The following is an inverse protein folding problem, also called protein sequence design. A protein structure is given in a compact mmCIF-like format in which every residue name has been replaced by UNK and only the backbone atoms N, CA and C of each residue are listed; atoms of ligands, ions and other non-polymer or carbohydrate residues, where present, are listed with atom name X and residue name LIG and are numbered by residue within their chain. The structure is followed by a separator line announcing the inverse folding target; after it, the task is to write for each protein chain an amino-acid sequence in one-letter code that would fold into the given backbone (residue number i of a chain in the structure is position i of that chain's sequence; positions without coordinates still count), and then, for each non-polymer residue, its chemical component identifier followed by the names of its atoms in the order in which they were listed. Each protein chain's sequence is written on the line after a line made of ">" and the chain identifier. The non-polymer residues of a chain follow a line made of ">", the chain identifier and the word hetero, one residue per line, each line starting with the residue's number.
data_IF_611609292862
#
_entry.id   IF_611609292862
#
_cell.length_a   1.000
_cell.length_b   1.000
_cell.length_c   1.000
_cell.angle_alpha   90.00
_cell.angle_beta   90.00
_cell.angle_gamma   90.00
#
_symmetry.space_group_name_H-M   'P 1'
#
loop_
_entity.id
_entity.type
_entity.pdbx_description
1 polymer ?
#
# COMPACT_ATOMS: atom_id res chain seq x y z
N UNK A 1 -6.70 -6.15 -1.22
CA UNK A 1 -6.83 -5.87 -2.49
C UNK A 1 -5.68 -5.83 -2.83
N UNK A 2 -5.40 -5.64 -4.00
CA UNK A 2 -3.92 -5.98 -4.56
C UNK A 2 -4.07 -4.89 -5.12
N UNK A 3 -3.31 -3.69 -5.56
CA UNK A 3 -2.47 -2.45 -6.25
C UNK A 3 -1.88 -2.82 -7.15
N UNK A 4 -1.15 -2.93 -8.42
CA UNK A 4 -0.02 -2.76 -8.87
C UNK A 4 0.59 -1.39 -8.90
N UNK A 5 1.67 -1.99 -7.95
CA UNK A 5 2.50 -0.69 -7.52
C UNK A 5 3.41 -0.09 -8.91
N UNK A 6 3.78 0.80 -9.63
CA UNK A 6 4.56 1.14 -10.57
C UNK A 6 5.67 2.24 -10.24
N UNK A 7 6.61 2.36 -11.11
CA UNK A 7 7.30 3.64 -10.85
C UNK A 7 7.65 4.32 -12.14
N UNK A 8 7.45 5.83 -12.16
CA UNK A 8 7.16 6.39 -13.65
C UNK A 8 8.30 7.80 -13.20
N UNK A 9 9.59 7.95 -13.24
CA UNK A 9 10.15 8.69 -12.27
C UNK A 9 10.35 10.07 -12.99
N UNK A 10 10.30 11.16 -12.99
CA UNK A 10 10.16 12.80 -13.19
C UNK A 10 11.75 12.32 -13.70
N UNK A 11 11.86 13.39 -14.74
CA UNK A 11 13.34 13.07 -15.69
C UNK A 11 13.91 14.08 -14.57
N UNK A 12 14.95 14.17 -14.34
CA UNK A 12 16.18 14.65 -13.83
C UNK A 12 16.34 16.39 -14.34
N UNK A 13 16.18 16.35 -15.43
CA UNK A 13 16.25 17.29 -16.13
C UNK A 13 14.91 18.55 -15.67
N UNK A 14 14.22 17.85 -15.27
CA UNK A 14 12.77 18.72 -14.53
C UNK A 14 12.55 18.89 -13.51
N UNK A 15 13.79 18.74 -12.73
CA UNK A 15 14.14 18.55 -11.26
C UNK A 15 14.09 20.24 -10.51
N UNK A 16 14.64 20.92 -11.60
CA UNK A 16 15.14 22.37 -10.90
C UNK A 16 13.16 23.01 -11.29
N UNK A 17 12.33 22.23 -11.46
CA UNK A 17 11.10 22.79 -11.96
C UNK A 17 10.09 22.44 -10.74
N UNK A 18 9.86 20.48 -11.23
CA UNK A 18 9.40 20.35 -10.60
C UNK A 18 9.16 19.73 -8.81
N UNK A 19 10.50 19.53 -8.87
CA UNK A 19 11.52 19.22 -7.66
C UNK A 19 12.65 19.56 -7.09
N UNK A 20 12.59 20.81 -6.98
CA UNK A 20 14.20 21.23 -6.42
C UNK A 20 15.09 20.64 -5.70
N UNK A 21 13.85 20.80 -4.46
CA UNK A 21 15.12 20.75 -3.37
C UNK A 21 14.77 19.07 -2.65
N UNK A 22 15.81 18.65 -2.23
CA UNK A 22 15.63 17.64 -0.79
C UNK A 22 15.15 18.08 0.06
N UNK A 23 14.12 16.75 0.10
CA UNK A 23 13.13 16.65 1.71
C UNK A 23 13.58 15.12 2.25
N UNK A 24 13.69 15.27 3.67
CA UNK A 24 13.48 14.22 4.85
C UNK A 24 12.06 14.23 4.51
N UNK A 25 11.26 13.33 4.44
CA UNK A 25 9.86 13.61 4.69
C UNK A 25 9.30 13.03 5.74
N UNK A 26 8.56 14.40 6.33
CA UNK A 26 7.86 13.69 8.13
C UNK A 26 6.10 13.73 7.94
N UNK A 27 5.79 13.90 6.33
CA UNK A 27 4.50 14.26 6.86
C UNK A 27 3.51 13.42 5.67
N UNK A 28 2.23 12.84 4.97
CA UNK A 28 1.61 12.71 3.90
C UNK A 28 0.68 13.45 3.86
N UNK A 29 0.21 14.09 2.69
CA UNK A 29 -0.79 14.84 2.70
C UNK A 29 -1.73 14.15 1.83
N UNK A 30 -2.53 13.80 1.69
CA UNK A 30 -3.87 13.19 1.23
C UNK A 30 -4.46 15.04 0.21
N UNK A 31 -4.66 13.95 -1.31
CA UNK A 31 -5.26 14.75 -2.38
C UNK A 31 -6.84 14.00 -2.95
N UNK A 32 -7.39 15.03 -3.76
CA UNK A 32 -8.05 14.53 -4.55
C UNK A 32 -8.32 15.37 -5.76
N UNK A 33 -7.63 14.44 -6.67
CA UNK A 33 -7.75 14.91 -8.23
C UNK A 33 -8.40 16.32 -8.66
N UNK A 34 -9.52 16.50 -8.34
CA UNK A 34 -10.85 16.65 -8.88
C UNK A 34 -11.43 16.64 -10.46
N UNK A 35 -10.72 15.47 -10.90
CA UNK A 35 -10.39 14.95 -12.36
C UNK A 35 -11.20 13.53 -12.33
N UNK A 36 -11.06 12.72 -13.45
CA UNK A 36 -11.98 11.67 -13.44
C UNK A 36 -10.46 10.66 -14.92
N UNK A 37 -9.43 11.17 -14.96
CA UNK A 37 -8.10 10.18 -15.39
C UNK A 37 -7.93 9.40 -14.43
N UNK A 38 -6.88 8.62 -14.98
CA UNK A 38 -6.38 6.98 -14.32
C UNK A 38 -5.09 7.81 -13.77
N UNK A 39 -4.68 6.78 -13.19
CA UNK A 39 -2.90 8.02 -12.34
C UNK A 39 -2.58 7.64 -13.60
N UNK A 40 -1.76 7.05 -14.46
CA UNK A 40 -1.11 6.82 -15.76
C UNK A 40 -1.03 8.14 -16.39
N UNK A 41 -2.50 9.01 -16.64
CA UNK A 41 -2.73 9.97 -17.13
C UNK A 41 -1.93 11.62 -16.18
N UNK A 42 -2.28 11.26 -14.94
CA UNK A 42 -2.10 12.17 -14.20
C UNK A 42 -1.01 12.47 -13.96
N UNK A 43 -0.01 11.19 -13.85
CA UNK A 43 1.57 11.07 -13.26
C UNK A 43 1.55 11.68 -15.09
N UNK A 44 1.41 10.83 -16.20
CA UNK A 44 2.41 11.48 -17.44
C UNK A 44 1.95 12.60 -17.95
N UNK A 45 1.02 13.13 -17.75
CA UNK A 45 0.72 15.02 -17.33
C UNK A 45 1.14 16.10 -16.69
N UNK A 46 1.62 15.46 -15.11
CA UNK A 46 2.29 16.39 -14.76
C UNK A 46 3.74 15.85 -14.88
N UNK A 47 3.94 14.93 -15.15
CA UNK A 47 5.68 14.72 -15.78
C UNK A 47 6.21 15.67 -17.06
N UNK A 48 5.06 15.98 -18.14
CA UNK A 48 5.21 15.87 -19.12
C UNK A 48 5.15 17.50 -19.59
N UNK A 49 4.41 18.12 -18.94
CA UNK A 49 4.58 19.85 -18.56
C UNK A 49 5.59 20.49 -17.87
N UNK A 50 5.49 21.54 -17.97
CA UNK A 50 6.66 22.60 -17.17
C UNK A 50 6.08 23.27 -16.49
N UNK A 51 4.89 23.10 -15.68
CA UNK A 51 4.23 23.97 -14.52
C UNK A 51 4.84 23.56 -13.28
N UNK A 52 5.49 24.28 -12.18
CA UNK A 52 5.76 24.59 -11.05
C UNK A 52 4.49 23.56 -10.17
N UNK A 53 3.97 22.60 -10.63
CA UNK A 53 2.66 22.08 -10.00
C UNK A 53 3.24 20.74 -9.91
N UNK A 54 3.70 19.52 -8.67
CA UNK A 54 3.89 18.08 -9.14
C UNK A 54 3.48 17.78 -7.63
N UNK A 55 3.26 16.21 -7.69
CA UNK A 55 3.36 15.49 -6.66
C UNK A 55 3.69 14.14 -6.78
N UNK A 56 3.84 13.32 -5.44
CA UNK A 56 4.87 12.34 -5.68
C UNK A 56 3.91 11.29 -5.85
N UNK A 57 2.66 10.89 -5.59
CA UNK A 57 2.29 9.51 -6.33
C UNK A 57 0.47 9.22 -6.77
N UNK A 58 0.49 9.45 -7.68
CA UNK A 58 -0.72 8.90 -8.24
C UNK A 58 -1.49 8.03 -8.17
N UNK A 59 -3.38 7.65 -7.34
CA UNK A 59 -3.51 6.37 -7.15
C UNK A 59 -4.70 5.66 -7.89
N UNK A 60 -4.75 5.44 -8.33
CA UNK A 60 -6.25 5.17 -9.16
C UNK A 60 -6.93 3.56 -8.98
N UNK A 61 -8.10 3.04 -9.34
CA UNK A 61 -8.67 1.75 -9.05
C UNK A 61 -8.03 0.87 -9.54
N UNK A 62 -6.89 0.73 -10.14
CA UNK A 62 -6.17 -0.56 -10.62
C UNK A 62 -4.18 -0.45 -9.40
N UNK A 63 -3.41 0.54 -10.08
CA UNK A 63 -2.30 0.94 -9.56
C UNK A 63 -2.20 2.35 -8.63
N UNK A 64 -0.82 2.23 -8.22
CA UNK A 64 -0.45 2.88 -7.37
C UNK A 64 1.05 3.08 -8.30
N UNK A 65 1.14 4.74 -8.60
CA UNK A 65 2.27 5.30 -9.97
C UNK A 65 2.83 6.07 -8.82
N UNK A 66 4.35 6.12 -8.71
CA UNK A 66 5.32 7.00 -8.08
C UNK A 66 5.96 8.12 -9.70
N UNK A 67 5.81 9.13 -9.11
CA UNK A 67 6.55 10.08 -10.08
C UNK A 67 7.63 10.68 -9.29
N UNK A 68 7.80 11.33 -8.37
CA UNK A 68 8.67 11.96 -7.41
C UNK A 68 9.56 10.92 -6.62
N UNK A 69 10.54 11.05 -6.72
CA UNK A 69 11.34 10.26 -5.07
C UNK A 69 10.79 11.19 -3.91
N UNK A 70 10.83 10.00 -2.77
CA UNK A 70 10.31 10.55 -1.63
C UNK A 70 11.77 11.57 -0.66
N UNK A 71 12.75 11.45 -1.83
CA UNK A 71 13.73 12.37 -0.80
C UNK A 71 14.08 13.60 -1.57
N UNK A 72 12.68 14.11 -2.54
CA UNK A 72 12.70 15.26 -3.28
C UNK A 72 11.13 16.07 -3.15
N UNK A 73 11.56 17.16 -2.69
CA UNK A 73 9.79 17.65 -2.27
C UNK A 73 9.10 17.63 -3.65
N UNK A 74 7.64 18.13 -4.06
CA UNK A 74 7.17 18.53 -4.32
C UNK A 74 6.10 19.78 -4.26
N UNK A 75 5.31 20.03 -5.01
CA UNK A 75 4.89 22.01 -5.72
C UNK A 75 2.98 21.23 -5.58
N UNK A 76 2.39 20.83 -4.38
CA UNK A 76 1.55 20.59 -4.38
C UNK A 76 0.23 20.93 -3.27
N UNK A 77 1.26 21.47 -1.85
CA UNK A 77 0.44 21.81 -0.72
C UNK A 77 0.10 23.66 -1.13
N UNK A 78 0.41 24.28 -1.81
CA UNK A 78 0.27 25.49 -1.95
C UNK A 78 0.56 26.20 -1.07
N UNK A 79 1.29 26.00 0.01
CA UNK A 79 1.84 26.95 1.33
C UNK A 79 3.39 27.58 0.89
N UNK A 80 4.11 27.64 -0.55
CA UNK A 80 4.89 27.95 -0.45
C UNK A 80 6.32 27.28 -0.20
N UNK A 81 7.59 27.62 0.19
CA UNK A 81 8.82 26.72 0.35
C UNK A 81 9.78 27.24 -0.68
N UNK A 82 9.61 27.83 -1.72
CA UNK A 82 10.85 28.44 -2.40
C UNK A 82 12.32 28.69 -1.54
N UNK A 83 13.12 29.06 -2.51
CA UNK A 83 14.68 28.89 -2.03
C UNK A 83 14.65 30.58 -1.29
N UNK A 84 13.86 31.22 -0.95
CA UNK A 84 13.90 32.80 -0.24
C UNK A 84 13.05 32.21 0.75
N UNK A 85 11.96 31.43 0.81
CA UNK A 85 10.90 31.56 2.18
C UNK A 85 11.68 31.27 3.48
N UNK A 86 11.89 31.73 4.19
CA UNK A 86 12.55 31.67 5.89
C UNK A 86 12.23 30.68 6.35
N UNK A 87 11.01 29.99 6.18
CA UNK A 87 10.30 29.11 6.74
C UNK A 87 9.66 27.74 5.59
N UNK A 88 10.50 27.79 4.72
CA UNK A 88 10.66 26.65 3.79
C UNK A 88 10.32 25.14 4.72
N UNK A 89 11.53 25.01 5.68
CA UNK A 89 11.18 24.09 6.55
C UNK A 89 10.21 23.70 7.38
N UNK A 90 8.76 24.31 7.33
CA UNK A 90 8.05 24.13 8.08
C UNK A 90 6.46 23.84 7.22
N UNK A 91 7.28 23.84 5.80
CA UNK A 91 5.74 24.19 4.73
C UNK A 91 5.61 22.44 3.86
N UNK A 92 4.57 22.54 4.23
CA UNK A 92 4.01 20.68 3.58
C UNK A 92 4.49 20.35 2.00
N UNK A 93 4.73 21.39 1.57
CA UNK A 93 5.37 21.25 -0.13
C UNK A 93 7.50 20.81 0.36
N UNK A 94 7.51 20.67 1.35
CA UNK A 94 9.18 20.33 1.29
C UNK A 94 9.00 19.67 2.72
N UNK A 95 8.30 19.39 3.61
CA UNK A 95 8.09 18.23 4.39
C UNK A 95 7.42 16.59 4.13
N UNK A 96 6.52 16.94 3.12
CA UNK A 96 5.26 15.67 2.77
C UNK A 96 5.50 14.71 1.39
N UNK A 97 4.53 14.19 1.76
CA UNK A 97 4.58 13.28 0.29
C UNK A 97 3.05 13.53 -0.08
N UNK A 98 3.00 14.00 -1.47
CA UNK A 98 1.89 14.03 -1.94
C UNK A 98 1.25 13.11 -2.21
N UNK A 99 0.26 12.29 -1.97
CA UNK A 99 -0.65 11.12 -2.79
C UNK A 99 -1.89 11.69 -3.51
N UNK A 100 -2.09 11.70 -4.36
CA UNK A 100 -3.38 12.25 -5.74
C UNK A 100 -4.09 11.34 -5.97
N UNK A 101 -5.65 11.37 -5.07
CA UNK A 101 -6.71 10.02 -5.51
C UNK A 101 -7.18 10.43 -6.80
N UNK A 102 -7.12 9.43 -7.81
CA UNK A 102 -7.79 9.70 -9.01
C UNK A 102 -9.45 9.90 -8.98
N UNK A 103 -10.46 9.79 -10.00
CA UNK A 103 -11.49 9.99 -10.39
C UNK A 103 -12.32 10.40 -8.95
N UNK A 104 -11.90 11.28 -8.02
CA UNK A 104 -12.75 12.62 -7.06
C UNK A 104 -13.55 13.61 -8.29
N UNK A 105 -14.00 13.58 -9.36
CA UNK A 105 -14.50 14.62 -9.91
C UNK A 105 -16.02 13.90 -10.08
N UNK A 106 -16.03 13.12 -10.79
CA UNK A 106 -17.28 12.31 -10.96
C UNK A 106 -17.61 11.24 -9.67
N UNK A 107 -16.66 10.31 -8.83
CA UNK A 107 -16.57 9.44 -7.77
C UNK A 107 -17.04 7.94 -8.17
N UNK A 108 -17.67 7.23 -7.44
CA UNK A 108 -18.38 6.06 -7.75
C UNK A 108 -17.64 4.78 -7.55
N UNK A 109 -17.80 3.83 -8.36
CA UNK A 109 -16.89 2.92 -7.72
C UNK A 109 -15.40 2.75 -7.89
N UNK A 110 -14.93 3.46 -9.12
CA UNK A 110 -13.75 3.40 -9.73
C UNK A 110 -12.95 4.69 -8.14
N UNK A 111 -13.57 5.24 -8.02
CA UNK A 111 -12.98 6.50 -6.83
C UNK A 111 -13.43 5.72 -5.74
N UNK A 112 -13.77 4.62 -5.50
CA UNK A 112 -13.95 3.76 -4.24
C UNK A 112 -12.96 3.04 -3.55
N UNK A 113 -12.70 2.18 -4.79
CA UNK A 113 -11.72 1.67 -5.43
C UNK A 113 -10.08 2.15 -5.04
N UNK A 114 -10.01 2.88 -5.63
CA UNK A 114 -8.97 4.69 -5.45
C UNK A 114 -8.53 4.67 -4.23
N UNK A 115 -9.40 5.00 -3.32
CA UNK A 115 -9.53 5.73 -1.92
C UNK A 115 -9.20 4.25 -1.41
N UNK A 116 -9.44 2.84 -1.58
CA UNK A 116 -8.90 2.24 -1.02
C UNK A 116 -7.44 1.69 -1.55
N UNK A 117 -7.18 1.25 -2.36
CA UNK A 117 -6.00 1.72 -2.92
C UNK A 117 -4.88 2.55 -2.19
N UNK A 118 -5.41 3.90 -2.18
CA UNK A 118 -4.58 4.65 -1.20
C UNK A 118 -4.55 4.37 0.62
N UNK A 119 -5.62 4.13 1.22
CA UNK A 119 -5.63 3.81 2.44
C UNK A 119 -4.71 2.90 2.70
N UNK A 120 -4.75 1.63 1.51
CA UNK A 120 -3.61 0.17 1.62
C UNK A 120 -2.03 1.00 1.48
N UNK A 121 -1.71 2.01 0.34
CA UNK A 121 -0.59 1.92 0.29
C UNK A 121 -0.23 2.89 1.26
N UNK A 122 -0.56 4.30 1.73
CA UNK A 122 -0.83 5.50 3.26
C UNK A 122 -0.13 4.30 4.19
N UNK A 123 -0.91 3.39 4.56
CA UNK A 123 -0.53 1.83 5.63
C UNK A 123 0.86 1.63 5.74
N UNK A 124 0.86 1.21 4.23
CA UNK A 124 2.24 0.68 3.77
C UNK A 124 3.50 1.72 4.30
N UNK A 125 3.06 3.38 3.68
CA UNK A 125 4.82 4.20 4.13
C UNK A 125 4.64 4.61 5.26
N UNK A 126 3.44 4.72 6.04
CA UNK A 126 3.60 4.88 7.84
C UNK A 126 4.18 3.54 8.11
N UNK A 127 4.31 2.40 7.98
CA UNK A 127 5.22 1.46 8.30
C UNK A 127 6.43 1.51 7.82
N UNK A 128 6.59 1.47 7.00
CA UNK A 128 7.99 1.83 6.18
C UNK A 128 8.89 3.36 6.98
N UNK A 129 8.33 4.36 7.42
CA UNK A 129 8.90 5.31 8.36
C UNK A 129 8.65 5.30 9.23
N UNK A 130 8.24 4.11 10.09
CA UNK A 130 7.68 3.83 11.18
C UNK A 130 6.88 5.10 12.32
N UNK A 131 6.08 5.65 11.31
CA UNK A 131 5.25 6.86 11.56
C UNK A 131 4.09 6.39 11.92
N UNK A 132 3.40 7.16 13.25
CA UNK A 132 1.40 6.84 13.27
C UNK A 132 0.74 7.54 12.49
N UNK A 133 -0.62 7.48 12.46
CA UNK A 133 -1.87 8.16 11.26
C UNK A 133 -1.24 9.79 12.02
N UNK A 134 -0.76 10.20 12.72
CA UNK A 134 -0.85 12.08 13.09
C UNK A 134 0.09 12.36 12.13
N UNK A 135 0.74 11.64 11.25
CA UNK A 135 1.94 12.26 9.95
C UNK A 135 0.81 12.05 8.87
N UNK A 136 -0.45 11.78 8.85
CA UNK A 136 -1.12 11.99 7.88
C UNK A 136 -2.17 13.17 7.82
N UNK A 137 -1.83 14.19 6.97
CA UNK A 137 -2.56 15.49 6.60
C UNK A 137 -3.58 15.83 5.07
N UNK A 138 -4.50 16.22 5.40
CA UNK A 138 -5.03 16.82 4.11
C UNK A 138 -4.40 17.79 3.67
N UNK A 139 -4.73 18.51 2.50
CA UNK A 139 -4.01 19.40 1.66
C UNK A 139 -4.46 21.00 2.50
N UNK A 140 -5.91 20.72 3.00
CA UNK A 140 -6.87 21.55 3.49
C UNK A 140 -5.89 22.53 5.04
N UNK A 141 -5.38 21.24 5.55
CA UNK A 141 -4.38 21.67 6.77
C UNK A 141 -3.39 22.83 6.37
N UNK A 142 -2.79 22.66 5.48
CA UNK A 142 -1.77 23.56 4.84
C UNK A 142 -1.31 24.80 4.98
N UNK A 143 -3.28 25.02 3.93
CA UNK A 143 -3.31 26.37 3.44
C UNK A 143 -4.82 26.31 3.54
N UNK A 144 -5.60 25.73 3.59
CA UNK A 144 -6.99 26.12 3.65
C UNK A 144 -7.91 26.02 2.28
N UNK A 145 -7.16 25.21 1.68
CA UNK A 145 -8.15 24.86 0.15
C UNK A 145 -8.68 23.56 0.41
N UNK A 146 -9.76 23.55 -0.15
CA UNK A 146 -10.84 22.28 -0.08
C UNK A 146 -10.13 21.09 -0.33
N UNK A 147 -9.75 20.36 -0.13
CA UNK A 147 -9.04 19.49 -0.41
C UNK A 147 -8.49 18.35 0.46
N UNK A 148 -8.78 17.21 0.52
CA UNK A 148 -9.44 16.32 -0.69
C UNK A 148 -11.14 16.55 -0.52
N UNK A 149 -11.60 17.05 -1.71
CA UNK A 149 -13.10 17.34 -1.70
C UNK A 149 -13.60 16.78 -1.88
N UNK A 150 -14.05 15.37 -2.30
CA UNK A 150 -14.79 14.18 -2.19
C UNK A 150 -14.68 13.68 -0.54
N UNK A 151 -13.76 13.46 -0.21
CA UNK A 151 -13.63 13.10 1.29
C UNK A 151 -14.18 13.95 2.37
N UNK A 152 -14.00 15.30 1.93
CA UNK A 152 -14.42 16.44 2.85
C UNK A 152 -16.15 16.48 2.39
N UNK A 153 -16.52 16.35 1.85
CA UNK A 153 -17.94 16.65 1.35
C UNK A 153 -18.71 15.57 1.94
N UNK A 154 -17.80 14.26 1.47
CA UNK A 154 -18.90 13.20 2.16
C UNK A 154 -18.60 13.06 3.44
N UNK A 155 -18.36 13.62 4.29
CA UNK A 155 -17.62 13.66 5.94
C UNK A 155 -16.67 12.60 6.36
N UNK A 156 -15.77 12.18 5.62
CA UNK A 156 -15.30 10.69 5.29
C UNK A 156 -13.85 11.30 5.63
N UNK A 157 -13.84 11.94 6.57
CA UNK A 157 -12.24 11.94 6.51
C UNK A 157 -11.39 11.27 8.32
N UNK A 158 -12.38 11.14 9.04
CA UNK A 158 -11.89 10.33 10.30
C UNK A 158 -12.29 8.77 10.18
N UNK A 159 -13.14 8.58 8.68
CA UNK A 159 -13.45 6.92 8.16
C UNK A 159 -12.11 6.55 7.31
N UNK A 160 -12.04 7.23 6.77
CA UNK A 160 -10.56 7.19 5.90
C UNK A 160 -8.86 7.12 6.90
N UNK A 161 -8.91 8.02 7.74
CA UNK A 161 -7.75 7.58 9.03
C UNK A 161 -7.88 6.49 9.54
N UNK A 162 -9.51 6.21 9.74
CA UNK A 162 -9.32 4.65 10.78
C UNK A 162 -9.24 3.57 9.71
N UNK A 163 -9.74 3.62 8.63
CA UNK A 163 -9.20 2.76 7.59
C UNK A 163 -7.80 2.19 7.65
N UNK A 164 -6.54 3.62 7.33
CA UNK A 164 -5.18 3.50 7.07
C UNK A 164 -5.08 2.66 8.78
N UNK A 165 -5.23 3.06 10.23
CA UNK A 165 -5.13 2.85 11.16
C UNK A 165 -5.26 1.37 10.98
N UNK A 166 -6.64 0.51 10.79
CA UNK A 166 -6.47 -0.88 10.42
C UNK A 166 -5.90 -1.73 9.45
N UNK A 167 -5.37 -1.19 8.32
CA UNK A 167 -4.75 -1.93 7.74
C UNK A 167 -2.97 -1.55 7.89
N UNK A 168 -2.77 -1.07 8.83
CA UNK A 168 -1.48 -1.06 9.68
C UNK A 168 -1.53 -1.90 10.77
N UNK A 169 -2.39 -2.30 11.27
CA UNK A 169 -2.49 -3.22 12.22
C UNK A 169 -2.62 -4.47 11.87
N UNK A 170 -3.47 -4.89 10.58
CA UNK A 170 -3.71 -5.89 9.82
C UNK A 170 -3.09 -6.65 9.21
N UNK A 171 -1.75 -5.70 8.56
CA UNK A 171 0.10 -5.87 8.07
C UNK A 171 0.67 -6.30 9.32
N UNK A 172 0.27 -6.68 10.79
CA UNK A 172 1.09 -6.44 11.20
C UNK A 172 1.32 -8.79 11.53
N UNK A 173 -0.46 -9.04 11.88
CA UNK A 173 -0.81 -10.12 11.46
C UNK A 173 -0.02 -10.86 9.96
N UNK A 174 0.17 -10.40 8.79
CA UNK A 174 1.00 -10.64 7.74
C UNK A 174 2.34 -10.00 7.79
N UNK A 175 2.81 -9.72 8.94
CA UNK A 175 4.42 -9.46 9.17
C UNK A 175 5.04 -10.02 10.61
N UNK A 176 4.15 -10.50 11.06
CA UNK A 176 4.66 -11.69 11.85
C UNK A 176 4.57 -13.17 11.46
N UNK A 177 5.30 -13.40 10.25
CA UNK A 177 5.81 -14.56 10.17
C UNK A 177 7.63 -14.70 9.40
N UNK A 178 8.24 -14.45 10.79
CA UNK A 178 9.27 -14.80 10.86
C UNK A 178 9.87 -15.03 12.09
N UNK A 179 9.95 -16.14 12.27
CA UNK A 179 10.52 -17.33 13.79
C UNK A 179 9.35 -17.44 14.67
N UNK A 180 8.75 -18.53 14.77
CA UNK A 180 8.10 -19.25 15.70
C UNK A 180 6.65 -18.80 15.30
N UNK A 181 5.84 -19.97 14.47
CA UNK A 181 5.85 -21.14 14.80
C UNK A 181 4.76 -21.64 13.45
N UNK A 182 5.67 -22.21 12.21
CA UNK A 182 5.27 -22.66 11.06
C UNK A 182 4.56 -23.96 11.08
N UNK A 183 4.21 -24.87 12.33
CA UNK A 183 3.73 -25.82 12.64
C UNK A 183 2.11 -26.12 12.17
N UNK A 184 1.36 -27.11 11.51
CA UNK A 184 -0.01 -26.60 10.81
C UNK A 184 -0.44 -27.31 12.49
N UNK A 185 -1.40 -25.50 12.82
CA UNK A 185 -2.25 -25.97 14.27
C UNK A 185 -3.52 -26.24 13.74
N UNK A 186 -4.38 -27.18 14.50
CA UNK A 186 -6.09 -27.00 14.14
C UNK A 186 -6.64 -26.67 15.38
N UNK A 187 -7.38 -25.96 15.11
CA UNK A 187 -8.31 -25.71 16.27
C UNK A 187 -9.64 -26.74 16.32
N UNK A 188 -9.76 -27.80 15.57
CA UNK A 188 -10.64 -28.54 15.20
C UNK A 188 -10.06 -29.94 14.74
N UNK A 189 -10.93 -30.43 16.44
CA UNK A 189 -10.11 -32.15 15.79
C UNK A 189 -10.85 -32.95 14.82
N UNK A 190 -11.65 -33.11 14.38
CA UNK A 190 -12.34 -33.24 13.11
C UNK A 190 -11.37 -32.60 11.21
N UNK A 191 -11.06 -31.76 11.69
CA UNK A 191 -10.30 -30.77 10.30
C UNK A 191 -8.81 -31.70 11.01
N UNK A 192 -8.40 -31.94 12.08
CA UNK A 192 -6.86 -32.37 12.17
C UNK A 192 -7.17 -34.28 11.66
N UNK A 193 -8.19 -34.54 12.07
CA UNK A 193 -8.34 -36.08 11.74
C UNK A 193 -8.29 -35.97 9.98
N UNK A 194 -9.45 -35.68 9.10
CA UNK A 194 -9.53 -35.45 7.99
C UNK A 194 -8.08 -35.09 6.98
N UNK A 195 -7.10 -34.25 7.53
CA UNK A 195 -5.98 -34.20 7.38
C UNK A 195 -5.08 -35.66 7.30
N UNK A 196 -4.95 -35.58 8.33
CA UNK A 196 -4.19 -36.73 8.94
C UNK A 196 -4.99 -37.98 7.63
N UNK A 197 -6.00 -38.45 7.51
CA UNK A 197 -6.68 -39.16 6.82
C UNK A 197 -6.08 -39.09 5.49
N UNK A 198 -6.22 -38.24 4.66
CA UNK A 198 -5.76 -37.62 3.64
C UNK A 198 -3.94 -37.86 3.64
N UNK A 199 -3.38 -37.83 4.32
CA UNK A 199 -1.96 -38.44 4.66
C UNK A 199 -1.97 -39.37 4.31
N UNK A 200 -2.33 -40.26 5.18
CA UNK A 200 -2.47 -41.53 5.65
C UNK A 200 -3.03 -42.23 4.23
N UNK A 201 -4.53 -42.18 3.06
CA UNK A 201 -4.67 -42.33 2.34
C UNK A 201 -3.00 -42.31 1.02
N UNK A 202 -2.14 -41.49 0.82
CA UNK A 202 -1.39 -41.02 0.00
C UNK A 202 0.26 -42.01 0.49
N UNK A 203 0.10 -42.44 1.48
CA UNK A 203 1.03 -43.56 1.99
C UNK A 203 0.63 -44.79 1.56
N UNK A 204 -0.50 -45.03 1.69
CA UNK A 204 -1.06 -46.59 1.43
C UNK A 204 -1.10 -46.86 0.15
N UNK A 205 -1.20 -45.58 -0.78
CA UNK A 205 -0.90 -45.72 -2.30
C UNK A 205 0.10 -45.59 -2.62
N UNK A 206 1.20 -45.52 -1.87
CA UNK A 206 2.85 -44.89 -2.29
C UNK A 206 3.20 -44.32 -2.40
N UNK A 207 2.56 -43.37 -2.57
CA UNK A 207 2.48 -41.70 -3.75
C UNK A 207 3.35 -41.09 -2.82
N UNK A 208 3.55 -40.72 -1.35
CA UNK A 208 4.46 -40.00 -0.78
C UNK A 208 4.93 -41.09 0.83
N UNK A 209 6.28 -41.13 1.01
CA UNK A 209 7.28 -41.43 2.07
C UNK A 209 6.19 -41.51 3.44
N UNK A 210 6.22 -42.58 4.46
CA UNK A 210 5.43 -42.56 5.48
C UNK A 210 6.08 -41.58 6.44
N UNK A 211 7.59 -41.02 6.15
CA UNK A 211 7.87 -40.07 7.33
C UNK A 211 7.28 -38.84 7.04
N UNK A 212 6.42 -38.51 5.92
CA UNK A 212 5.81 -37.24 6.39
C UNK A 212 4.35 -37.70 6.99
N UNK A 213 4.13 -38.89 7.67
CA UNK A 213 2.79 -39.18 8.37
C UNK A 213 3.04 -39.04 9.73
N UNK A 214 4.33 -39.73 10.23
CA UNK A 214 5.50 -39.19 11.40
C UNK A 214 5.18 -37.95 11.57
N UNK A 215 5.51 -37.02 10.48
CA UNK A 215 6.19 -35.79 10.75
C UNK A 215 4.54 -34.72 11.06
N UNK A 216 3.69 -35.38 10.55
CA UNK A 216 1.85 -34.75 10.55
C UNK A 216 2.07 -34.87 12.14
N UNK A 217 2.22 -36.42 13.06
CA UNK A 217 1.90 -37.21 14.54
C UNK A 217 2.71 -36.38 15.01
N UNK A 218 3.94 -35.95 15.03
CA UNK A 218 4.40 -35.61 15.56
C UNK A 218 4.28 -34.30 15.85
N UNK A 219 4.02 -33.24 15.37
CA UNK A 219 3.45 -31.68 14.98
C UNK A 219 3.97 -30.99 14.90
N UNK A 220 5.50 -31.19 13.99
CA UNK A 220 6.27 -30.52 13.28
C UNK A 220 6.21 -30.33 11.32
N UNK A 221 5.35 -31.03 10.81
CA UNK A 221 4.89 -30.85 9.74
C UNK A 221 4.43 -29.27 9.81
N UNK A 222 4.60 -28.36 9.00
CA UNK A 222 4.61 -26.81 8.80
C UNK A 222 3.36 -26.60 7.60
N UNK A 223 2.63 -25.50 7.66
CA UNK A 223 1.66 -25.22 6.11
C UNK A 223 2.06 -25.71 4.71
N UNK A 224 3.25 -25.02 4.58
CA UNK A 224 4.36 -25.29 3.42
C UNK A 224 4.56 -26.91 3.23
N UNK A 225 5.41 -27.53 3.83
CA UNK A 225 4.94 -28.81 3.75
C UNK A 225 3.81 -29.59 3.41
N UNK A 226 2.84 -29.31 3.94
CA UNK A 226 1.08 -29.80 3.52
C UNK A 226 0.80 -29.10 1.99
N UNK A 227 1.39 -27.74 2.04
CA UNK A 227 0.57 -27.56 0.56
C UNK A 227 1.79 -27.91 -0.96
N UNK A 228 3.37 -28.06 -0.55
CA UNK A 228 4.26 -29.36 -1.20
C UNK A 228 3.61 -30.23 -1.44
N UNK A 229 3.34 -31.29 -0.32
CA UNK A 229 2.81 -32.95 -0.57
C UNK A 229 1.62 -33.00 -1.11
N UNK A 230 0.47 -31.64 -0.77
CA UNK A 230 -0.53 -31.80 -2.11
C UNK A 230 -0.32 -31.88 -3.55
N UNK A 231 0.73 -31.23 -3.89
CA UNK A 231 1.26 -30.55 -5.45
C UNK A 231 2.15 -32.12 -5.52
N UNK A 232 2.53 -33.36 -5.01
CA UNK A 232 3.06 -34.40 -5.04
C UNK A 232 2.25 -35.42 -5.48
N UNK A 233 1.75 -35.36 -4.35
CA UNK A 233 0.14 -36.28 -4.17
C UNK A 233 -0.19 -35.99 -5.98
N UNK A 234 -0.35 -35.16 -6.23
CA UNK A 234 -1.29 -34.72 -7.14
C UNK A 234 -0.89 -35.21 -8.98
N UNK A 235 0.41 -34.76 -8.57
CA UNK A 235 1.32 -35.08 -9.54
C UNK A 235 1.46 -37.14 -9.85
N UNK A 236 1.33 -37.61 -8.77
CA UNK A 236 1.63 -38.89 -8.83
C UNK A 236 0.53 -39.85 -8.74
N UNK A 237 -0.52 -39.63 -8.87
CA UNK A 237 -2.05 -39.96 -8.69
C UNK A 237 -2.21 -39.95 -9.71
N UNK A 238 -1.93 -39.24 -10.92
CA UNK A 238 -2.27 -39.10 -12.37
C UNK A 238 -1.02 -40.37 -13.21
#
# INVERSE_FOLDING_TARGET
>A
MSYKFKQTLLPSTKYSIKAPFIMAPQFITVHNTANDAPAVNEISYMIGNNNQVSYHVAVDDKEVIQAIPFNRNAWHCGDGGGSSDPNALKKGNRLSIGIEICYSKSGGVRYGVAEENAVQYIAKLLKQFGWGIERVKKHQDWNGKYCPHRILTEGRWNSFLNRIKKAMESNESEQQIVEDDDTMKFTNTTAKAAVRDYIQQAVDKGLIDKSWLEKFDNGTMTNGDFEGLKIIIAQRSA
#
